data_IF_351361833736
#
_entry.id   IF_351361833736
#
_cell.length_a   1.000
_cell.length_b   1.000
_cell.length_c   1.000
_cell.angle_alpha   90.00
_cell.angle_beta   90.00
_cell.angle_gamma   90.00
#
_symmetry.space_group_name_H-M   'P 1'
#
loop_
_entity.id
_entity.type
_entity.pdbx_description
1 polymer ?
#
# COMPACT_ATOMS: atom_id res chain seq x y z
N UNK A 1 8.97 15.60 53.04
CA UNK A 1 9.33 15.24 51.56
C UNK A 1 8.02 14.45 50.80
N UNK A 2 7.52 15.56 49.95
CA UNK A 2 6.18 15.50 49.71
C UNK A 2 5.89 15.54 48.54
N UNK A 3 6.91 15.97 47.61
CA UNK A 3 6.57 16.06 46.03
C UNK A 3 6.62 14.87 45.35
N UNK A 4 6.33 13.76 45.85
CA UNK A 4 5.97 12.36 45.27
C UNK A 4 4.77 12.02 45.43
N UNK A 5 3.70 12.80 45.67
CA UNK A 5 2.29 12.25 46.12
C UNK A 5 1.51 12.25 44.43
N UNK A 6 2.11 12.82 43.41
CA UNK A 6 1.33 12.98 42.61
C UNK A 6 1.70 11.48 40.83
N UNK A 7 1.50 10.28 41.36
CA UNK A 7 2.13 9.69 40.25
C UNK A 7 0.78 9.02 39.35
N UNK A 8 0.46 10.25 38.71
CA UNK A 8 -1.21 9.73 37.63
C UNK A 8 -0.63 10.57 36.93
N UNK A 9 0.80 10.81 35.76
CA UNK A 9 0.78 10.99 34.99
C UNK A 9 1.03 9.95 33.56
N UNK A 10 0.29 9.00 34.08
CA UNK A 10 -0.39 8.13 32.69
C UNK A 10 -1.54 9.01 31.71
N UNK A 11 -1.49 8.61 30.42
CA UNK A 11 -2.72 9.39 29.98
C UNK A 11 -3.82 8.20 30.11
N UNK A 12 -5.33 8.93 30.52
CA UNK A 12 -6.41 8.04 31.12
C UNK A 12 -6.63 7.05 30.25
N UNK A 13 -7.06 5.87 31.38
CA UNK A 13 -6.88 4.59 31.00
C UNK A 13 -7.90 4.48 29.77
N UNK A 14 -8.51 4.98 29.37
CA UNK A 14 -9.28 5.23 28.21
C UNK A 14 -8.58 5.50 26.64
N UNK A 15 -7.41 5.81 26.95
CA UNK A 15 -6.49 6.16 25.71
C UNK A 15 -5.51 4.92 25.71
N UNK A 16 -5.64 3.87 26.53
CA UNK A 16 -4.55 2.63 26.55
C UNK A 16 -4.97 1.71 25.23
N UNK A 17 -3.83 1.42 24.68
CA UNK A 17 -4.18 0.25 23.70
C UNK A 17 -4.36 -0.86 24.35
N UNK A 18 -5.64 -1.53 24.10
CA UNK A 18 -6.10 -3.09 24.26
C UNK A 18 -5.87 -3.97 23.39
N UNK A 19 -6.01 -5.00 23.47
CA UNK A 19 -5.76 -5.89 22.71
C UNK A 19 -6.45 -6.13 21.28
N UNK A 20 -7.48 -5.39 21.26
CA UNK A 20 -8.08 -4.84 19.87
C UNK A 20 -7.93 -4.09 18.66
N UNK A 21 -6.72 -3.16 19.45
CA UNK A 21 -6.03 -2.39 18.78
C UNK A 21 -4.69 -3.12 18.18
N UNK A 22 -4.07 -3.69 19.42
CA UNK A 22 -3.06 -4.89 18.86
C UNK A 22 -3.30 -5.76 17.58
N UNK A 23 -4.55 -6.28 17.66
CA UNK A 23 -4.85 -7.30 16.86
C UNK A 23 -5.24 -6.86 15.39
N UNK A 24 -6.01 -5.53 15.34
CA UNK A 24 -6.00 -4.57 14.28
C UNK A 24 -4.48 -4.01 13.64
N UNK A 25 -3.71 -3.54 14.96
CA UNK A 25 -2.57 -3.29 13.79
C UNK A 25 -1.27 -4.65 13.21
N UNK A 26 -1.78 -5.59 13.78
CA UNK A 26 -1.57 -7.14 12.99
C UNK A 26 -2.24 -7.06 11.47
N UNK A 27 -3.54 -6.61 11.89
CA UNK A 27 -3.76 -7.32 10.74
C UNK A 27 -3.46 -5.88 9.14
N UNK A 28 -3.28 -4.95 9.65
CA UNK A 28 -2.30 -3.52 9.19
C UNK A 28 -1.02 -4.40 8.79
N UNK A 29 -0.29 -5.08 9.48
CA UNK A 29 1.16 -5.26 9.13
C UNK A 29 0.88 -6.25 7.95
N UNK A 30 0.05 -6.96 7.75
CA UNK A 30 0.12 -8.03 6.62
C UNK A 30 -0.21 -7.00 5.42
N UNK A 31 -1.37 -6.62 5.83
CA UNK A 31 -1.76 -5.22 4.49
C UNK A 31 -0.24 -4.50 3.56
N UNK A 32 0.07 -3.64 5.12
CA UNK A 32 1.48 -2.99 4.22
C UNK A 32 2.50 -3.77 4.15
N UNK A 33 2.78 -5.39 3.82
CA UNK A 33 4.17 -5.89 4.15
C UNK A 33 4.32 -5.92 2.52
N UNK A 34 3.14 -6.54 1.24
CA UNK A 34 3.55 -5.51 -0.49
C UNK A 34 4.11 -4.19 -0.45
N UNK A 35 3.72 -3.22 0.40
CA UNK A 35 4.16 -1.95 0.41
C UNK A 35 5.78 -1.89 0.84
N UNK A 36 6.05 -2.43 2.21
CA UNK A 36 7.23 -2.56 2.62
C UNK A 36 8.17 -2.84 1.31
N UNK A 37 7.80 -4.70 1.17
CA UNK A 37 9.04 -5.09 0.06
C UNK A 37 9.16 -4.42 -1.43
N UNK A 38 8.51 -3.55 -2.11
CA UNK A 38 8.09 -2.73 -3.33
C UNK A 38 9.38 -1.67 -2.79
N UNK A 39 8.88 -1.12 -1.85
CA UNK A 39 9.64 0.08 -0.91
C UNK A 39 11.26 0.03 -1.01
N UNK A 40 11.43 -1.11 -0.33
CA UNK A 40 12.74 -1.67 -0.07
C UNK A 40 13.39 -1.77 -1.66
N UNK A 41 12.79 -2.41 -2.67
CA UNK A 41 13.13 -2.91 -3.92
C UNK A 41 13.25 -1.45 -4.58
N UNK A 42 12.38 -0.33 -4.29
CA UNK A 42 12.80 1.04 -5.30
C UNK A 42 13.92 1.71 -3.94
N UNK A 43 14.20 1.45 -3.08
CA UNK A 43 15.69 1.94 -2.31
C UNK A 43 16.53 1.66 -2.62
N UNK A 44 16.90 0.34 -3.33
CA UNK A 44 18.04 -0.15 -4.03
C UNK A 44 18.34 0.76 -5.11
N UNK A 45 19.69 0.69 -4.93
CA UNK A 45 20.05 1.69 -6.10
C UNK A 45 20.57 0.47 -7.48
N UNK A 46 19.70 0.89 -8.42
CA UNK A 46 20.22 0.36 -9.52
C UNK A 46 19.46 -0.80 -10.06
N UNK A 47 18.21 -1.63 -8.66
CA UNK A 47 17.74 -2.46 -8.86
C UNK A 47 15.93 -1.66 -9.44
N UNK A 48 15.49 -1.02 -9.23
CA UNK A 48 14.02 -0.60 -9.96
C UNK A 48 14.17 0.33 -11.33
N UNK A 49 13.85 -0.06 -12.01
CA UNK A 49 13.74 0.80 -13.47
C UNK A 49 12.85 1.32 -13.53
N UNK A 50 12.38 2.75 -14.14
CA UNK A 50 11.03 3.07 -14.32
C UNK A 50 9.99 2.49 -14.91
N UNK A 51 10.15 1.04 -15.89
CA UNK A 51 9.12 0.19 -16.22
C UNK A 51 8.62 -0.44 -14.71
N UNK A 52 9.59 -0.90 -14.02
CA UNK A 52 9.17 -1.61 -12.73
C UNK A 52 8.70 -0.74 -11.70
N UNK A 53 7.92 0.51 -11.95
CA UNK A 53 6.96 1.06 -11.18
C UNK A 53 5.45 1.19 -11.25
N UNK A 54 5.42 0.75 -12.58
CA UNK A 54 3.99 0.21 -13.23
C UNK A 54 3.84 -0.92 -12.63
N UNK A 55 4.81 -2.18 -12.62
CA UNK A 55 4.38 -2.97 -11.93
C UNK A 55 4.06 -2.95 -10.59
N UNK A 56 4.87 -2.17 -10.47
CA UNK A 56 4.33 -2.11 -8.55
C UNK A 56 3.24 -1.50 -8.20
N UNK A 57 2.81 -0.49 -9.03
CA UNK A 57 1.51 0.06 -8.29
C UNK A 57 0.27 -1.21 -9.12
N UNK A 58 0.38 -1.13 -9.85
CA UNK A 58 -0.31 -2.74 -10.25
C UNK A 58 -0.66 -3.56 -9.61
N UNK A 59 0.78 -4.24 -9.07
CA UNK A 59 0.65 -5.23 -7.56
C UNK A 59 -0.19 -4.53 -6.61
N UNK A 60 0.23 -3.24 -5.68
CA UNK A 60 -0.40 -2.61 -4.97
C UNK A 60 -2.12 -2.38 -5.07
N UNK A 61 -2.62 -1.92 -6.28
CA UNK A 61 -3.63 -1.80 -6.74
C UNK A 61 -4.86 -3.17 -6.48
N UNK A 62 -4.08 -4.11 -7.06
CA UNK A 62 -4.76 -5.45 -6.98
C UNK A 62 -5.08 -6.11 -5.57
N UNK A 63 -3.67 -5.89 -4.84
CA UNK A 63 -3.21 -6.25 -3.20
C UNK A 63 -4.79 -5.34 -2.72
N UNK A 64 -4.91 -4.44 -2.50
CA UNK A 64 -6.02 -3.77 -2.02
C UNK A 64 -7.18 -3.75 -2.32
N UNK A 65 -7.36 -3.97 -3.62
CA UNK A 65 -8.61 -4.29 -4.63
C UNK A 65 -8.95 -6.01 -3.68
N UNK A 66 -8.05 -6.70 -3.81
CA UNK A 66 -8.80 -7.78 -3.19
C UNK A 66 -8.94 -7.81 -2.00
N UNK A 67 -8.45 -7.33 -0.50
CA UNK A 67 -8.19 -6.63 0.28
C UNK A 67 -9.62 -6.57 0.45
N UNK A 68 -10.21 -5.52 -0.13
CA UNK A 68 -11.05 -4.73 -0.12
C UNK A 68 -12.72 -5.56 -0.39
N UNK A 69 -12.35 -6.46 -1.41
CA UNK A 69 -13.84 -7.32 -1.95
C UNK A 69 -13.70 -9.03 -1.42
N UNK A 70 -12.57 -9.21 -0.76
CA UNK A 70 -12.44 -10.74 -0.14
C UNK A 70 -13.25 -10.75 0.87
N UNK A 71 -14.87 -11.47 0.76
CA UNK A 71 -15.42 -11.70 2.39
C UNK A 71 -15.39 -12.90 2.86
N UNK A 72 -14.05 -13.61 2.64
CA UNK A 72 -13.31 -14.62 3.11
C UNK A 72 -12.30 -14.20 4.29
N UNK A 73 -11.37 -13.18 4.17
CA UNK A 73 -10.51 -12.63 4.72
C UNK A 73 -11.44 -11.45 5.68
N UNK A 74 -11.11 -12.00 7.06
CA UNK A 74 -11.55 -11.65 8.35
C UNK A 74 -11.28 -10.37 8.54
N UNK A 75 -10.79 -9.09 7.73
CA UNK A 75 -10.30 -7.72 8.30
C UNK A 75 -11.73 -7.40 8.47
N UNK A 76 -11.30 -6.31 9.41
CA UNK A 76 -12.40 -5.30 10.18
C UNK A 76 -12.63 -3.97 9.19
N UNK A 77 -14.23 -3.75 9.03
CA UNK A 77 -14.47 -2.59 8.16
C UNK A 77 -13.84 -1.41 8.46
N UNK A 78 -12.87 -1.11 9.32
CA UNK A 78 -11.92 0.21 9.41
C UNK A 78 -10.91 0.10 8.48
N UNK A 79 -10.11 -1.43 8.32
CA UNK A 79 -9.12 -1.75 7.37
C UNK A 79 -9.23 -1.92 6.07
N UNK A 80 -10.84 -1.87 5.51
CA UNK A 80 -11.58 -2.50 4.23
C UNK A 80 -11.40 -0.96 3.94
N UNK A 81 -12.06 -0.22 4.36
CA UNK A 81 -12.21 1.48 4.43
C UNK A 81 -10.85 2.16 4.29
N UNK A 82 -9.45 1.79 5.21
CA UNK A 82 -8.68 2.68 4.53
C UNK A 82 -7.91 1.68 3.45
N UNK A 83 -8.28 0.73 2.72
CA UNK A 83 -7.81 0.07 1.74
C UNK A 83 -8.24 1.29 0.29
N UNK A 84 -9.70 1.45 0.95
CA UNK A 84 -10.76 2.03 -0.23
C UNK A 84 -9.89 3.63 -0.68
N UNK A 85 -9.23 3.84 0.16
CA UNK A 85 -8.97 5.55 0.38
C UNK A 85 -7.35 4.93 0.23
N UNK A 86 -6.42 4.17 0.22
CA UNK A 86 -5.27 3.86 -0.44
C UNK A 86 -5.75 3.57 -1.86
N UNK A 87 -6.51 2.76 -2.26
CA UNK A 87 -6.64 2.71 -3.63
C UNK A 87 -7.50 3.69 -4.48
N UNK A 88 -8.33 4.60 -3.75
CA UNK A 88 -8.02 6.23 -5.08
C UNK A 88 -6.87 6.88 -4.76
N UNK A 89 -6.42 6.81 -3.37
CA UNK A 89 -5.02 7.52 -3.68
C UNK A 89 -3.67 7.18 -4.86
N UNK A 90 -3.78 5.83 -4.88
CA UNK A 90 -2.41 5.25 -5.86
C UNK A 90 -3.30 4.92 -7.16
N UNK A 91 -4.38 5.50 -7.51
CA UNK A 91 -5.09 5.91 -8.62
C UNK A 91 -5.21 7.26 -9.37
N UNK A 92 -5.04 7.98 -8.03
CA UNK A 92 -4.50 9.77 -8.04
C UNK A 92 -2.84 9.61 -8.56
N UNK A 93 -2.11 9.14 -8.08
CA UNK A 93 -0.72 9.18 -8.23
C UNK A 93 -0.28 8.10 -10.26
N UNK A 94 -1.61 7.28 -9.94
CA UNK A 94 -1.24 6.48 -11.13
C UNK A 94 -1.59 7.61 -12.29
N UNK A 95 -2.44 8.29 -12.37
CA UNK A 95 -3.20 9.04 -13.05
C UNK A 95 -1.70 10.23 -13.65
N UNK A 96 -1.60 10.52 -12.86
CA UNK A 96 -0.22 11.70 -13.06
C UNK A 96 0.74 11.24 -13.41
N UNK A 97 1.40 10.46 -13.17
CA UNK A 97 2.22 9.28 -13.12
C UNK A 97 2.90 9.10 -14.92
N UNK A 98 0.99 8.50 -15.55
CA UNK A 98 0.78 8.07 -17.01
C UNK A 98 0.91 9.41 -17.87
N UNK A 99 0.38 11.06 -17.44
CA UNK A 99 1.02 12.25 -17.98
C UNK A 99 2.28 12.36 -18.23
N UNK A 100 2.67 11.55 -17.50
CA UNK A 100 4.63 11.97 -17.99
C UNK A 100 5.40 11.48 -19.17
N UNK A 101 5.90 12.26 -20.23
CA UNK A 101 6.30 11.83 -21.42
C UNK A 101 7.34 10.52 -21.23
N UNK A 102 7.92 10.40 -20.78
CA UNK A 102 9.29 9.34 -19.46
C UNK A 102 8.31 8.33 -19.27
N UNK A 103 7.70 8.20 -18.51
CA UNK A 103 6.81 7.05 -18.24
C UNK A 103 6.02 6.52 -19.22
N UNK A 104 5.45 7.47 -19.99
CA UNK A 104 4.40 6.39 -21.45
C UNK A 104 5.52 5.69 -22.16
N UNK A 105 7.13 6.17 -22.65
CA UNK A 105 8.02 5.70 -22.94
C UNK A 105 8.31 4.27 -22.14
N UNK A 106 8.54 4.66 -21.36
CA UNK A 106 8.82 3.19 -20.49
C UNK A 106 8.29 2.15 -20.69
N UNK A 107 6.64 2.54 -20.24
CA UNK A 107 5.79 1.76 -20.51
C UNK A 107 5.48 0.74 -21.73
N UNK A 108 5.65 1.44 -22.86
CA UNK A 108 6.03 0.88 -23.88
C UNK A 108 7.23 -0.01 -24.59
N UNK A 109 8.36 0.23 -23.89
CA UNK A 109 9.80 -0.64 -23.78
C UNK A 109 9.60 -1.63 -23.19
N UNK A 110 8.50 -1.66 -22.11
CA UNK A 110 8.18 -2.62 -21.12
C UNK A 110 8.29 -4.02 -21.88
N UNK A 111 9.63 -5.14 -21.08
CA UNK A 111 8.90 -6.76 -22.25
C UNK A 111 7.62 -7.42 -22.23
N UNK A 112 7.40 -7.37 -21.07
CA UNK A 112 5.74 -8.00 -20.59
C UNK A 112 4.93 -7.12 -21.21
N UNK A 113 4.86 -5.68 -21.32
CA UNK A 113 3.73 -5.42 -22.08
C UNK A 113 3.85 -5.26 -23.66
N UNK A 114 4.64 -5.24 -24.08
CA UNK A 114 4.48 -5.61 -25.88
C UNK A 114 3.84 -6.67 -26.08
N UNK A 115 4.36 -7.78 -25.25
CA UNK A 115 3.31 -8.85 -26.32
C UNK A 115 1.89 -8.71 -26.16
N UNK A 116 1.21 -8.18 -25.56
CA UNK A 116 -0.42 -7.81 -25.88
C UNK A 116 -0.99 -6.60 -27.27
N UNK A 117 -0.06 -5.93 -27.51
CA UNK A 117 -0.07 -5.14 -28.68
C UNK A 117 0.21 -5.59 -30.01
N UNK A 118 0.78 -6.45 -29.96
CA UNK A 118 1.20 -7.63 -31.20
C UNK A 118 -0.19 -8.35 -31.71
N UNK A 119 -1.03 -9.08 -30.48
CA UNK A 119 -1.75 -9.51 -30.35
C UNK A 119 -3.02 -9.24 -30.51
N UNK A 120 -3.15 -7.73 -30.94
CA UNK A 120 -4.68 -7.53 -30.94
C UNK A 120 -4.05 -6.61 -32.41
N UNK A 121 -3.29 -6.77 -33.04
CA UNK A 121 -3.61 -6.57 -35.02
C UNK A 121 -2.61 -7.38 -35.59
N UNK A 122 -3.77 -8.95 -35.59
CA UNK A 122 -4.30 -9.91 -36.42
C UNK A 122 -5.69 -10.18 -36.20
#
# INVERSE_FOLDING_TARGET
>A
MEWQKDKQLGPSREYHINKDDLDLASDLVEILQPFYEITLQLSTPGAARIADVVVFIDQITSHLSTTISDKKAEYPPALRNACRAGLQLTNKYYTLTDCLPIYRVAKVLHPHLKMSISNSTK
#
